data_IF_153312400205
#
_entry.id   IF_153312400205
#
_cell.length_a   1.000
_cell.length_b   1.000
_cell.length_c   1.000
_cell.angle_alpha   90.00
_cell.angle_beta   90.00
_cell.angle_gamma   90.00
#
_symmetry.space_group_name_H-M   'P 1'
#
loop_
_entity.id
_entity.type
_entity.pdbx_description
1 polymer ?
#
# COMPACT_ATOMS: atom_id res chain seq x y z
N UNK A 1 -30.63 3.25 16.39
CA UNK A 1 -29.56 2.42 16.59
C UNK A 1 -28.75 3.10 15.54
N UNK A 2 -27.52 3.82 16.01
CA UNK A 2 -26.72 4.43 15.43
C UNK A 2 -25.47 3.13 15.28
N UNK A 3 -25.35 2.55 14.64
CA UNK A 3 -24.87 1.37 14.03
C UNK A 3 -23.39 1.79 13.91
N UNK A 4 -22.24 1.02 14.30
CA UNK A 4 -21.02 1.58 13.65
C UNK A 4 -20.73 1.79 12.77
N UNK A 5 -19.93 2.52 12.36
CA UNK A 5 -19.71 2.44 10.46
C UNK A 5 -18.86 1.14 10.45
N UNK A 6 -19.27 0.03 9.31
CA UNK A 6 -18.20 -0.95 8.98
C UNK A 6 -16.53 -0.89 8.81
N UNK A 7 -15.72 -1.97 9.69
CA UNK A 7 -14.62 -1.88 9.32
C UNK A 7 -14.26 -2.47 8.35
N UNK A 8 -13.45 -1.91 7.08
CA UNK A 8 -12.67 -2.22 6.32
C UNK A 8 -11.11 -2.80 7.05
N UNK A 9 -10.86 -4.09 7.10
CA UNK A 9 -9.49 -4.48 7.14
C UNK A 9 -9.03 -4.45 5.39
N UNK A 10 -8.07 -3.32 5.44
CA UNK A 10 -7.04 -2.94 4.06
C UNK A 10 -5.84 -4.06 4.66
N UNK A 11 -5.23 -4.91 4.19
CA UNK A 11 -3.90 -5.58 4.30
C UNK A 11 -2.84 -4.54 3.39
N UNK A 12 -1.70 -4.80 4.73
CA UNK A 12 -0.37 -4.33 3.51
C UNK A 12 0.43 -5.31 4.34
N UNK A 13 1.06 -5.99 3.02
CA UNK A 13 2.09 -6.79 2.35
C UNK A 13 3.25 -6.11 1.88
N UNK A 14 4.45 -6.55 2.18
CA UNK A 14 5.66 -6.21 1.49
C UNK A 14 6.16 -7.00 0.37
N UNK A 15 7.16 -8.13 1.10
CA UNK A 15 7.85 -9.34 0.79
C UNK A 15 7.05 -10.25 1.13
N UNK A 16 7.03 -11.66 0.41
CA UNK A 16 6.80 -12.71 0.62
C UNK A 16 7.74 -13.75 0.67
N UNK A 17 8.87 -13.98 2.01
CA UNK A 17 10.08 -14.96 0.90
C UNK A 17 10.79 -14.87 2.75
N UNK A 18 11.21 -16.60 2.54
CA UNK A 18 12.24 -16.75 3.81
C UNK A 18 13.31 -16.49 4.01
N UNK A 19 13.63 -15.79 3.25
CA UNK A 19 15.24 -15.13 3.69
C UNK A 19 15.38 -13.65 3.16
N UNK A 20 14.86 -12.83 4.18
CA UNK A 20 14.39 -11.85 3.55
C UNK A 20 15.55 -10.81 3.70
N UNK A 21 16.03 -10.03 3.15
CA UNK A 21 17.17 -9.04 3.70
C UNK A 21 16.73 -8.24 5.00
N UNK A 22 17.99 -7.76 6.07
CA UNK A 22 17.69 -7.13 7.32
C UNK A 22 16.46 -6.22 7.26
N UNK A 23 16.72 -5.08 6.49
CA UNK A 23 15.96 -4.05 6.71
C UNK A 23 14.87 -4.05 5.98
N UNK A 24 14.28 -5.30 5.50
CA UNK A 24 12.78 -5.56 5.11
C UNK A 24 12.15 -6.86 6.22
N UNK A 25 13.31 -7.72 6.73
CA UNK A 25 12.80 -8.64 7.25
C UNK A 25 11.45 -8.90 8.56
N UNK A 26 11.45 -7.19 9.11
CA UNK A 26 10.17 -6.97 10.46
C UNK A 26 8.87 -7.47 9.44
N UNK A 27 9.12 -6.65 8.01
CA UNK A 27 7.62 -6.36 7.38
C UNK A 27 7.30 -7.68 6.10
N UNK A 28 8.31 -8.86 6.56
CA UNK A 28 8.13 -9.97 5.49
C UNK A 28 7.50 -10.97 6.32
N UNK A 29 6.41 -11.71 5.49
CA UNK A 29 5.99 -12.88 5.79
C UNK A 29 6.15 -13.91 4.86
N UNK A 30 6.37 -15.37 5.39
CA UNK A 30 7.05 -16.41 4.87
C UNK A 30 6.07 -17.06 3.80
N UNK A 31 6.35 -17.27 2.99
CA UNK A 31 5.43 -17.94 1.88
C UNK A 31 4.27 -19.36 2.73
N UNK A 32 4.82 -20.16 3.90
CA UNK A 32 3.98 -20.52 4.76
C UNK A 32 3.06 -19.74 5.66
N UNK A 33 3.70 -18.62 6.11
CA UNK A 33 2.45 -17.99 6.95
C UNK A 33 1.94 -17.01 5.92
N UNK A 34 2.21 -16.67 4.67
CA UNK A 34 1.58 -15.68 3.88
C UNK A 34 0.11 -17.09 3.44
N UNK A 35 0.60 -18.04 2.76
CA UNK A 35 -0.57 -19.16 2.57
C UNK A 35 -1.55 -19.30 3.78
N UNK A 36 -1.39 -19.68 4.80
CA UNK A 36 -2.07 -19.98 6.00
C UNK A 36 -3.07 -18.18 6.32
N UNK A 37 -2.97 -17.54 6.10
CA UNK A 37 -3.17 -15.68 6.24
C UNK A 37 -4.24 -15.63 5.20
N UNK A 38 -3.84 -16.28 3.55
CA UNK A 38 -4.95 -16.17 2.95
C UNK A 38 -6.05 -17.07 2.94
N UNK A 39 -5.94 -18.22 3.46
CA UNK A 39 -6.53 -19.47 4.00
C UNK A 39 -8.22 -18.51 5.06
N UNK A 40 -7.09 -17.81 6.06
CA UNK A 40 -8.02 -17.45 6.86
C UNK A 40 -8.68 -16.08 6.26
N UNK A 41 -7.71 -15.23 5.36
CA UNK A 41 -9.39 -14.41 4.61
C UNK A 41 -10.27 -15.06 4.05
N UNK A 42 -10.00 -15.79 3.23
CA UNK A 42 -11.14 -16.47 2.06
C UNK A 42 -12.16 -17.71 3.30
N UNK A 43 -11.71 -17.93 4.03
CA UNK A 43 -12.81 -18.89 5.22
C UNK A 43 -13.51 -17.55 6.27
N UNK A 44 -13.18 -16.10 6.34
CA UNK A 44 -13.66 -15.07 6.74
C UNK A 44 -14.91 -14.78 6.80
N UNK A 45 -15.50 -15.37 5.92
CA UNK A 45 -16.73 -14.48 4.88
C UNK A 45 -17.03 -12.75 4.68
N UNK A 46 -15.79 -12.34 4.58
CA UNK A 46 -15.14 -11.30 4.11
C UNK A 46 -15.40 -11.13 2.12
N UNK A 47 -15.73 -10.23 1.72
CA UNK A 47 -15.60 -10.13 0.17
C UNK A 47 -14.46 -9.24 -0.42
N UNK A 48 -13.70 -10.01 -0.70
CA UNK A 48 -12.43 -9.36 -1.30
C UNK A 48 -12.52 -8.49 -2.57
N UNK A 49 -12.11 -7.23 -2.45
CA UNK A 49 -12.35 -6.33 -3.44
C UNK A 49 -10.95 -5.35 -3.47
N UNK A 50 -10.53 -4.80 -4.96
CA UNK A 50 -9.47 -4.18 -5.14
C UNK A 50 -9.62 -2.51 -4.50
N UNK A 51 -8.64 -1.98 -4.28
CA UNK A 51 -8.99 -0.33 -4.10
C UNK A 51 -9.21 0.14 -5.03
N UNK A 52 -9.86 -0.01 -6.58
CA UNK A 52 -10.39 0.43 -7.49
C UNK A 52 -11.40 0.48 -7.24
N UNK A 53 -12.44 -0.44 -6.09
CA UNK A 53 -13.88 -0.55 -5.73
C UNK A 53 -13.57 0.04 -4.99
N UNK A 54 -12.89 0.34 -3.71
CA UNK A 54 -12.73 1.55 -2.70
C UNK A 54 -12.98 2.68 -2.88
N UNK A 55 -11.99 2.99 -4.26
CA UNK A 55 -12.25 4.29 -4.45
C UNK A 55 -13.64 4.44 -5.54
N UNK A 56 -14.02 3.80 -6.11
CA UNK A 56 -15.52 3.81 -6.87
C UNK A 56 -16.62 4.30 -5.54
N UNK A 57 -16.43 3.81 -3.99
CA UNK A 57 -17.49 3.67 -3.54
C UNK A 57 -17.28 5.31 -2.65
N UNK A 58 -15.61 5.57 -2.10
CA UNK A 58 -15.51 6.72 -1.91
C UNK A 58 -16.22 7.92 -2.75
N UNK A 59 -16.10 7.79 -4.14
CA UNK A 59 -16.52 8.48 -5.11
C UNK A 59 -17.97 8.67 -5.14
N UNK A 60 -18.78 7.99 -4.33
CA UNK A 60 -20.31 8.10 -4.57
C UNK A 60 -20.80 7.10 -6.18
N UNK A 61 -19.59 6.32 -6.98
CA UNK A 61 -20.06 5.57 -8.08
C UNK A 61 -20.83 4.35 -8.09
N UNK A 62 -20.38 3.59 -6.66
CA UNK A 62 -20.75 2.23 -6.43
C UNK A 62 -20.98 1.69 -4.90
N UNK A 63 -21.69 1.54 -4.43
CA UNK A 63 -21.82 0.34 -3.20
C UNK A 63 -20.36 -0.59 -3.08
N UNK A 64 -19.93 -0.63 -1.88
CA UNK A 64 -19.18 -1.67 -2.00
C UNK A 64 -20.16 -2.40 -1.28
N UNK A 65 -19.33 -4.25 -1.27
CA UNK A 65 -20.40 -5.14 -1.05
C UNK A 65 -20.22 -5.33 0.19
N UNK A 66 -20.97 -6.11 1.10
CA UNK A 66 -20.71 -6.86 2.00
C UNK A 66 -19.39 -7.34 2.53
N UNK A 67 -19.45 -6.38 4.40
CA UNK A 67 -18.28 -7.06 4.53
C UNK A 67 -16.52 -7.01 3.65
N UNK A 68 -16.34 -6.12 3.26
CA UNK A 68 -15.37 -5.98 2.32
C UNK A 68 -14.03 -6.12 2.54
N UNK A 69 -12.91 -6.39 2.28
CA UNK A 69 -11.78 -6.68 2.64
C UNK A 69 -10.52 -6.65 1.25
N UNK A 70 -9.34 -5.56 1.13
CA UNK A 70 -8.72 -5.35 0.47
C UNK A 70 -7.00 -6.05 1.13
N UNK A 71 -6.50 -6.41 -0.20
CA UNK A 71 -5.30 -6.90 -0.18
C UNK A 71 -4.40 -5.68 -0.98
N UNK A 72 -3.10 -5.15 -0.21
CA UNK A 72 -2.25 -4.41 -0.84
C UNK A 72 -0.68 -5.12 -0.42
N UNK A 73 -0.10 -4.63 -1.60
CA UNK A 73 1.47 -4.64 -1.78
C UNK A 73 2.35 -3.73 -2.40
N UNK A 74 3.42 -3.54 -1.36
CA UNK A 74 4.08 -2.21 -1.61
C UNK A 74 5.79 -2.96 -2.06
N UNK A 75 6.20 -1.58 -2.63
CA UNK A 75 7.34 -1.96 -3.25
C UNK A 75 7.82 -2.46 -4.31
N UNK A 76 7.14 -3.42 -4.69
CA UNK A 76 7.61 -4.37 -6.27
C UNK A 76 8.43 -5.54 -6.12
N UNK A 77 8.53 -6.11 -4.51
CA UNK A 77 9.54 -7.01 -4.37
C UNK A 77 9.71 -8.41 -5.23
N UNK A 78 10.36 -8.85 -5.99
CA UNK A 78 10.25 -10.25 -7.23
C UNK A 78 9.85 -11.40 -6.45
N UNK A 79 9.33 -11.79 -5.53
CA UNK A 79 8.51 -12.71 -5.46
C UNK A 79 6.80 -12.04 -5.74
N UNK A 80 6.44 -11.38 -5.77
CA UNK A 80 5.08 -10.74 -6.19
C UNK A 80 4.57 -11.43 -7.30
N UNK A 81 5.05 -11.07 -8.55
CA UNK A 81 4.69 -12.06 -9.89
C UNK A 81 5.13 -13.12 -10.25
N UNK A 82 4.89 -14.43 -9.27
CA UNK A 82 4.89 -15.82 -9.18
C UNK A 82 4.72 -16.24 -8.04
N UNK A 83 5.00 -17.46 -6.90
CA UNK A 83 3.83 -18.05 -6.69
C UNK A 83 2.83 -17.31 -5.33
N UNK A 84 3.81 -16.07 -5.33
CA UNK A 84 2.29 -14.67 -4.52
C UNK A 84 1.18 -14.77 -5.04
N UNK A 85 1.10 -14.39 -6.51
CA UNK A 85 0.25 -14.14 -7.43
C UNK A 85 -0.58 -15.49 -7.87
N UNK A 86 -0.25 -16.22 -7.80
CA UNK A 86 -0.55 -17.25 -7.82
C UNK A 86 -1.48 -18.32 -6.43
N UNK A 87 -0.68 -17.87 -5.39
CA UNK A 87 -1.63 -18.24 -4.24
C UNK A 87 -3.09 -17.30 -4.13
N UNK A 88 -2.56 -16.12 -4.23
CA UNK A 88 -3.72 -15.57 -4.47
C UNK A 88 -5.35 -15.43 -5.07
N UNK A 89 -4.65 -15.86 -6.29
CA UNK A 89 -6.04 -16.35 -7.87
C UNK A 89 -6.11 -17.59 -7.48
N UNK A 90 -5.21 -18.71 -7.17
CA UNK A 90 -5.92 -20.01 -6.95
C UNK A 90 -6.97 -19.32 -5.26
N UNK A 91 -7.08 -18.51 -5.32
CA UNK A 91 -8.70 -18.90 -3.89
C UNK A 91 -9.02 -18.01 -4.06
N UNK A 92 -9.26 -16.68 -5.50
CA UNK A 92 -10.20 -16.11 -5.72
C UNK A 92 -9.91 -14.58 -4.75
N UNK A 93 -8.34 -14.36 -4.65
CA UNK A 93 -8.22 -13.15 -3.69
C UNK A 93 -7.69 -11.80 -5.33
N UNK A 94 -8.50 -11.29 -5.17
CA UNK A 94 -7.82 -9.63 -5.70
C UNK A 94 -6.81 -8.85 -4.30
N UNK A 95 -6.07 -8.34 -5.44
CA UNK A 95 -5.09 -7.61 -4.72
C UNK A 95 -4.63 -6.40 -5.35
N UNK A 96 -3.89 -5.17 -5.03
CA UNK A 96 -3.43 -4.55 -5.74
C UNK A 96 -1.84 -3.97 -5.16
N UNK A 97 -1.23 -3.93 -6.32
CA UNK A 97 0.14 -3.84 -6.02
C UNK A 97 0.53 -2.58 -6.01
N UNK A 98 1.64 -2.01 -5.61
CA UNK A 98 1.82 -0.32 -5.41
C UNK A 98 3.79 -0.55 -5.86
N UNK A 99 4.16 0.10 -6.64
CA UNK A 99 5.23 -0.24 -7.30
C UNK A 99 6.32 0.99 -7.61
N UNK A 100 7.34 0.69 -6.70
CA UNK A 100 8.24 1.99 -6.76
C UNK A 100 9.19 1.78 -8.21
N UNK A 101 8.97 2.55 -9.14
CA UNK A 101 9.73 2.71 -10.46
C UNK A 101 10.79 2.74 -10.63
N UNK A 102 11.32 3.47 -9.72
CA UNK A 102 13.23 3.72 -9.81
C UNK A 102 13.62 2.34 -9.19
N UNK A 103 13.05 1.15 -8.27
CA UNK A 103 13.54 -0.18 -7.66
C UNK A 103 13.20 -1.23 -9.14
N UNK A 104 12.04 -1.50 -9.95
CA UNK A 104 11.49 -1.84 -10.89
C UNK A 104 12.24 -1.75 -12.39
N UNK A 105 12.58 -0.70 -12.45
CA UNK A 105 13.49 0.30 -13.79
C UNK A 105 15.14 0.20 -13.87
N UNK A 106 15.65 -0.94 -14.57
CA UNK A 106 17.30 -0.76 -14.47
C UNK A 106 17.62 0.60 -14.77
N UNK A 107 18.90 0.58 -13.95
CA UNK A 107 19.05 2.25 -13.99
C UNK A 107 18.69 3.44 -13.68
N UNK A 108 17.99 3.05 -12.94
CA UNK A 108 17.08 4.34 -12.48
C UNK A 108 17.30 4.40 -10.88
N UNK A 109 17.37 5.30 -10.10
CA UNK A 109 17.66 5.56 -8.53
C UNK A 109 16.47 5.26 -7.60
N UNK A 110 16.23 4.23 -7.00
CA UNK A 110 16.00 4.38 -5.69
C UNK A 110 16.58 4.17 -4.03
N UNK A 111 15.52 4.53 -2.90
CA UNK A 111 15.74 5.05 -1.55
C UNK A 111 15.98 3.85 -0.93
N UNK A 112 15.10 2.87 -1.69
CA UNK A 112 14.98 1.60 -1.63
C UNK A 112 16.50 0.91 -1.25
N UNK A 113 16.56 -0.03 0.04
CA UNK A 113 17.61 -0.69 0.10
C UNK A 113 18.10 -1.67 -1.03
N UNK A 114 19.03 -2.52 -1.36
CA UNK A 114 19.28 -3.53 -1.94
C UNK A 114 18.45 -4.83 -1.61
N UNK A 115 17.28 -5.05 -2.86
CA UNK A 115 16.81 -6.80 -2.55
C UNK A 115 16.32 -7.04 -3.90
N UNK A 116 15.83 -8.31 -3.77
CA UNK A 116 15.27 -9.12 -5.12
C UNK A 116 13.71 -7.97 -5.60
N UNK A 117 14.21 -7.29 -6.45
CA UNK A 117 12.60 -6.31 -7.04
C UNK A 117 12.18 -7.43 -8.52
N UNK A 118 11.27 -7.06 -8.67
CA UNK A 118 10.27 -7.67 -10.24
C UNK A 118 11.14 -6.46 -11.59
N UNK A 119 10.90 -6.72 -12.69
CA UNK A 119 11.20 -6.05 -13.37
C UNK A 119 9.76 -5.19 -14.10
N UNK A 120 10.03 -4.06 -14.88
CA UNK A 120 8.60 -4.20 -15.29
C UNK A 120 8.01 -4.60 -15.90
N UNK A 121 8.05 -5.55 -17.01
CA UNK A 121 7.42 -6.34 -17.68
C UNK A 121 7.01 -7.81 -16.45
N UNK A 122 7.52 -7.77 -15.73
CA UNK A 122 6.88 -8.74 -14.65
C UNK A 122 5.65 -7.90 -13.93
N UNK A 123 5.58 -6.63 -13.71
CA UNK A 123 4.76 -5.62 -13.28
C UNK A 123 3.33 -6.11 -14.57
N UNK A 124 3.31 -6.47 -15.62
CA UNK A 124 2.06 -6.72 -16.63
C UNK A 124 1.69 -7.95 -16.10
N UNK A 125 2.37 -9.25 -16.19
CA UNK A 125 2.14 -10.74 -14.62
C UNK A 125 1.26 -10.27 -14.01
N UNK A 126 1.17 -9.22 -13.01
CA UNK A 126 0.50 -9.20 -12.06
C UNK A 126 -1.16 -8.87 -12.49
N UNK A 127 -1.53 -8.31 -13.95
CA UNK A 127 -3.08 -8.45 -14.02
C UNK A 127 -3.21 -9.23 -14.81
N UNK A 128 -2.49 -10.15 -15.25
CA UNK A 128 -3.14 -11.68 -15.47
C UNK A 128 -3.52 -12.10 -13.98
N UNK A 129 -2.67 -11.69 -13.18
CA UNK A 129 -3.11 -13.11 -12.05
C UNK A 129 -4.19 -12.26 -11.29
N UNK A 130 -4.93 -11.26 -11.80
CA UNK A 130 -6.29 -10.25 -11.49
C UNK A 130 -5.63 -9.51 -10.27
N UNK A 131 -4.31 -9.16 -10.18
CA UNK A 131 -3.72 -8.04 -9.37
C UNK A 131 -3.73 -6.46 -10.38
N UNK A 132 -4.67 -5.66 -9.19
CA UNK A 132 -4.20 -4.18 -9.69
C UNK A 132 -3.03 -3.56 -9.69
N UNK A 133 -2.75 -2.33 -10.27
CA UNK A 133 -1.37 -1.92 -10.38
C UNK A 133 -1.33 -0.42 -10.06
N UNK A 134 -0.70 0.15 -8.86
CA UNK A 134 -0.58 1.41 -8.56
C UNK A 134 0.58 1.99 -8.45
N UNK A 135 0.44 2.94 -8.34
CA UNK A 135 2.33 3.83 -8.10
C UNK A 135 2.47 4.23 -6.65
N UNK A 136 3.99 3.85 -6.38
CA UNK A 136 4.65 4.06 -5.10
C UNK A 136 5.58 4.79 -5.03
N UNK A 137 5.53 6.18 -6.56
CA UNK A 137 6.42 6.88 -6.58
C UNK A 137 7.81 6.40 -7.52
N UNK A 138 8.65 7.19 -7.85
CA UNK A 138 9.82 7.05 -8.17
C UNK A 138 11.19 5.87 -7.41
N UNK A 139 11.11 7.07 -6.66
CA UNK A 139 12.46 6.70 -5.68
C UNK A 139 12.30 6.26 -4.39
N UNK A 140 10.95 6.11 -3.54
CA UNK A 140 10.29 5.65 -2.76
C UNK A 140 10.65 6.87 -1.16
N UNK A 141 10.93 8.17 -1.54
CA UNK A 141 10.99 9.01 -0.50
C UNK A 141 9.78 9.29 0.71
N UNK A 142 10.32 10.03 1.63
CA UNK A 142 9.15 10.74 2.53
C UNK A 142 8.93 11.89 1.74
N UNK A 143 7.85 11.82 1.17
CA UNK A 143 6.97 12.73 0.43
C UNK A 143 6.95 14.23 1.01
N UNK A 144 6.95 14.24 2.28
CA UNK A 144 6.08 15.80 2.88
C UNK A 144 7.46 16.20 3.50
N UNK A 145 8.64 15.61 2.82
CA UNK A 145 10.00 16.43 3.43
C UNK A 145 10.56 16.93 1.71
N UNK A 146 9.89 16.66 0.83
CA UNK A 146 10.32 17.27 -0.56
C UNK A 146 9.91 18.83 -0.62
N UNK A 147 10.76 19.49 -1.76
CA UNK A 147 10.41 20.53 -2.72
C UNK A 147 9.04 20.45 -3.33
N UNK A 148 8.12 21.24 -3.61
CA UNK A 148 7.15 21.40 -4.32
C UNK A 148 7.87 20.37 -5.59
N UNK A 149 8.75 20.68 -6.19
CA UNK A 149 8.88 20.53 -7.67
C UNK A 149 9.27 18.92 -7.43
N UNK A 150 10.01 18.66 -6.33
CA UNK A 150 10.47 17.25 -6.44
C UNK A 150 9.39 16.19 -5.60
N UNK A 151 8.26 16.94 -5.21
CA UNK A 151 7.20 15.74 -4.93
C UNK A 151 6.56 15.90 -5.88
N UNK A 152 6.41 16.78 -6.92
CA UNK A 152 5.46 16.73 -9.00
C UNK A 152 6.43 15.39 -9.07
N UNK A 153 7.45 15.55 -9.12
CA UNK A 153 8.43 14.84 -10.19
C UNK A 153 8.36 13.18 -9.84
N UNK A 154 8.20 12.99 -8.74
CA UNK A 154 8.19 11.16 -7.93
C UNK A 154 6.53 11.07 -8.54
N UNK A 155 5.38 11.75 -8.19
CA UNK A 155 4.26 11.51 -8.39
C UNK A 155 3.80 11.37 -10.26
N UNK A 156 4.49 12.62 -10.31
CA UNK A 156 4.11 12.31 -12.23
C UNK A 156 4.64 11.06 -12.75
N UNK A 157 6.26 11.46 -12.83
CA UNK A 157 7.27 10.30 -13.28
C UNK A 157 7.11 8.57 -13.07
N UNK A 158 6.42 8.63 -11.88
CA UNK A 158 5.92 7.09 -11.46
C UNK A 158 4.77 7.09 -12.12
N UNK A 159 3.91 7.24 -12.17
CA UNK A 159 2.62 7.50 -13.02
C UNK A 159 3.07 7.20 -14.41
N UNK A 160 3.26 8.01 -15.25
CA UNK A 160 3.62 7.84 -16.37
C UNK A 160 4.20 6.83 -17.15
N UNK A 161 5.65 6.46 -15.83
CA UNK A 161 6.34 5.03 -16.25
C UNK A 161 5.54 4.04 -16.17
N UNK A 162 4.53 3.74 -15.29
CA UNK A 162 3.40 2.50 -15.19
C UNK A 162 2.30 2.91 -16.43
N UNK A 163 1.94 3.85 -16.85
CA UNK A 163 1.21 3.99 -18.00
C UNK A 163 1.66 3.84 -19.12
N UNK A 164 2.60 3.86 -18.96
CA UNK A 164 3.42 3.48 -20.64
C UNK A 164 3.65 1.88 -20.41
N UNK A 165 3.88 1.47 -19.88
CA UNK A 165 4.19 0.22 -19.35
C UNK A 165 3.02 -0.79 -19.56
N UNK A 166 2.11 -0.14 -18.90
CA UNK A 166 0.86 -1.38 -18.85
C UNK A 166 -0.16 -0.85 -19.63
N UNK A 167 -0.17 0.73 -20.53
CA UNK A 167 -1.23 0.83 -21.57
C UNK A 167 -2.22 1.07 -21.12
N UNK A 168 -2.83 1.63 -19.61
CA UNK A 168 -3.62 2.00 -19.07
C UNK A 168 -3.43 2.90 -18.44
N UNK A 169 -4.21 3.78 -18.08
CA UNK A 169 -4.55 4.76 -16.53
C UNK A 169 -4.16 4.15 -15.16
N UNK A 170 -3.17 5.07 -14.37
CA UNK A 170 -2.90 3.80 -13.17
C UNK A 170 -3.32 5.55 -11.98
N UNK A 171 -4.28 4.84 -11.59
CA UNK A 171 -5.48 6.04 -10.69
C UNK A 171 -5.16 5.74 -9.13
N UNK A 172 -4.49 4.76 -8.55
CA UNK A 172 -4.03 4.57 -7.28
C UNK A 172 -2.38 4.46 -7.17
N UNK A 173 -2.79 5.43 -5.18
CA UNK A 173 -1.44 5.36 -4.79
C UNK A 173 -0.91 5.01 -3.68
N UNK A 174 -0.03 4.57 -3.36
CA UNK A 174 0.20 4.11 -1.78
C UNK A 174 1.62 5.41 -1.51
N UNK A 175 1.42 6.08 -0.35
CA UNK A 175 2.51 6.92 0.11
C UNK A 175 3.78 5.79 0.61
N UNK A 176 5.35 6.51 0.65
CA UNK A 176 6.09 5.61 1.25
C UNK A 176 6.23 6.29 2.63
N UNK A 177 6.29 5.14 3.17
CA UNK A 177 6.23 5.24 4.65
C UNK A 177 4.44 5.58 5.54
N UNK A 178 3.61 5.83 4.50
CA UNK A 178 2.66 6.39 4.70
C UNK A 178 2.51 7.97 4.99
N UNK A 179 3.55 8.80 4.83
CA UNK A 179 3.56 10.09 5.04
C UNK A 179 2.68 10.81 4.03
N UNK A 180 1.53 11.30 4.40
CA UNK A 180 0.59 12.16 3.80
C UNK A 180 0.44 13.33 4.14
N UNK A 181 1.11 14.64 4.09
CA UNK A 181 0.52 15.99 4.59
C UNK A 181 -0.26 16.29 3.58
N UNK A 182 -1.19 17.62 4.22
CA UNK A 182 -2.15 17.85 3.03
C UNK A 182 -1.37 18.43 2.00
N UNK A 183 -0.02 18.81 1.75
CA UNK A 183 0.30 19.79 0.51
C UNK A 183 0.56 18.05 -0.56
N UNK A 184 1.21 17.01 0.46
CA UNK A 184 0.99 15.63 -0.41
C UNK A 184 0.06 15.02 -1.19
N UNK A 185 -1.29 15.05 -0.26
CA UNK A 185 -2.63 14.46 -0.96
C UNK A 185 -2.69 15.46 -1.96
N UNK A 186 -2.57 16.83 -1.97
CA UNK A 186 -2.82 18.04 -2.73
C UNK A 186 -2.09 17.79 -4.29
N UNK A 187 -0.61 17.58 -4.17
CA UNK A 187 -0.30 17.15 -5.30
C UNK A 187 -0.33 16.07 -6.04
N UNK A 188 -0.98 14.46 -4.99
CA UNK A 188 -1.34 13.31 -5.76
C UNK A 188 -2.81 13.75 -6.61
N UNK A 189 -3.76 14.17 -5.93
CA UNK A 189 -4.45 14.48 -6.76
C UNK A 189 -4.50 15.55 -7.90
N UNK A 190 -3.35 16.19 -7.85
CA UNK A 190 -3.56 17.36 -9.02
C UNK A 190 -1.96 16.39 -10.01
N UNK A 191 -1.85 15.45 -9.66
CA UNK A 191 -0.83 14.21 -10.86
C UNK A 191 -1.99 13.56 -11.51
N UNK A 192 -2.94 13.43 -10.91
CA UNK A 192 -4.31 12.56 -11.49
C UNK A 192 -4.69 11.64 -10.73
N UNK A 193 -3.98 10.91 -9.49
CA UNK A 193 -4.53 9.51 -8.78
C UNK A 193 -5.83 10.23 -8.06
N UNK A 194 -6.53 8.74 -8.01
CA UNK A 194 -8.29 9.05 -7.46
C UNK A 194 -8.25 8.86 -6.23
N UNK A 195 -7.21 8.07 -5.69
CA UNK A 195 -7.10 7.69 -4.30
C UNK A 195 -5.30 7.38 -4.02
N UNK A 196 -5.51 7.41 -2.51
CA UNK A 196 -4.07 7.17 -2.07
C UNK A 196 -4.34 6.40 -0.33
N UNK A 197 -3.24 5.51 -0.40
CA UNK A 197 -3.51 4.28 0.66
C UNK A 197 -2.36 4.90 1.79
N UNK A 198 -2.67 5.20 3.04
CA UNK A 198 -1.64 5.48 4.01
C UNK A 198 -0.95 4.17 5.01
N UNK A 199 -0.09 4.48 5.99
CA UNK A 199 0.19 3.53 6.69
C UNK A 199 0.05 4.50 8.03
N UNK A 200 -1.16 3.58 8.74
CA UNK A 200 -1.44 3.71 9.92
C UNK A 200 -1.82 2.85 10.83
N UNK A 201 -1.60 1.52 10.75
CA UNK A 201 -1.90 0.42 11.40
C UNK A 201 -3.49 0.24 11.91
N UNK A 202 -4.33 0.77 10.69
CA UNK A 202 -5.99 0.90 11.95
C UNK A 202 -6.51 0.13 10.55
N UNK A 203 -8.11 -0.12 10.94
CA UNK A 203 -8.95 -0.63 9.84
C UNK A 203 -9.32 0.70 9.48
N UNK A 204 -9.40 0.62 8.17
CA UNK A 204 -10.42 1.52 7.25
C UNK A 204 -12.24 1.26 7.81
N UNK A 205 -12.63 2.45 7.09
CA UNK A 205 -14.29 2.24 7.32
C UNK A 205 -14.47 3.35 6.33
N UNK A 206 -16.18 3.50 6.14
CA UNK A 206 -16.78 4.43 5.01
C UNK A 206 -16.67 5.65 5.32
N UNK A 207 -16.19 6.07 6.56
CA UNK A 207 -15.89 7.37 6.70
C UNK A 207 -14.14 8.12 6.56
N UNK A 208 -13.87 6.92 5.89
CA UNK A 208 -12.02 7.42 5.87
C UNK A 208 -12.35 8.07 4.63
N UNK A 209 -11.06 8.98 4.38
CA UNK A 209 -10.64 9.85 3.08
C UNK A 209 -9.89 8.96 2.37
N UNK A 210 -10.79 9.44 0.64
CA UNK A 210 -10.43 8.51 -0.15
C UNK A 210 -8.61 8.95 -0.46
N UNK A 211 -8.36 9.53 -0.31
CA UNK A 211 -6.51 10.07 -0.01
C UNK A 211 -5.57 9.60 1.16
N UNK A 212 -6.75 9.32 2.15
CA UNK A 212 -6.17 8.57 2.99
C UNK A 212 -6.27 7.40 3.57
N UNK A 213 -6.89 6.20 3.13
CA UNK A 213 -7.54 4.93 3.27
C UNK A 213 -6.10 4.51 3.99
N UNK A 214 -6.70 3.53 5.66
CA UNK A 214 -5.89 3.24 6.61
C UNK A 214 -5.86 1.97 5.94
N UNK A 215 -4.27 1.65 6.83
CA UNK A 215 -4.36 -0.02 6.39
C UNK A 215 -3.68 -0.81 7.54
N UNK A 216 -3.76 -1.63 7.82
CA UNK A 216 -2.77 -2.74 8.54
C UNK A 216 -1.64 -3.06 8.31
N UNK A 217 -0.81 -3.03 8.96
CA UNK A 217 0.30 -3.40 7.87
C UNK A 217 0.59 -4.78 8.70
N UNK A 218 1.08 -6.09 8.07
CA UNK A 218 1.39 -7.05 8.37
C UNK A 218 3.17 -7.16 8.81
N UNK A 219 3.32 -7.76 9.65
CA UNK A 219 5.09 -7.91 10.09
C UNK A 219 5.15 -9.49 10.49
N UNK A 220 5.94 -9.77 10.46
CA UNK A 220 7.23 -11.20 10.76
C UNK A 220 6.62 -12.01 12.14
N UNK A 221 6.22 -10.97 13.03
CA UNK A 221 5.82 -11.05 13.98
C UNK A 221 4.06 -11.81 14.32
N UNK A 222 3.39 -10.69 13.59
CA UNK A 222 1.72 -11.63 13.76
C UNK A 222 1.47 -12.43 13.09
N UNK A 223 0.68 -12.90 14.21
CA UNK A 223 -0.03 -14.68 14.19
C UNK A 223 -1.68 -14.64 13.08
N UNK A 224 -1.87 -16.00 13.11
CA UNK A 224 -3.43 -16.27 12.46
C UNK A 224 -4.16 -15.29 13.72
N UNK A 225 -4.44 -15.29 14.69
CA UNK A 225 -5.27 -14.82 15.60
C UNK A 225 -5.31 -13.51 15.50
N UNK A 226 -3.96 -12.57 15.10
CA UNK A 226 -3.92 -11.23 14.62
C UNK A 226 -5.15 -10.66 13.30
N UNK A 227 -4.56 -11.89 12.31
CA UNK A 227 -5.33 -11.75 10.96
C UNK A 227 -6.92 -12.12 11.33
N UNK A 228 -7.53 -13.24 12.17
CA UNK A 228 -8.75 -13.82 12.18
C UNK A 228 -9.55 -12.52 12.80
N UNK A 229 -8.55 -11.65 13.76
CA UNK A 229 -9.52 -10.43 14.60
C UNK A 229 -9.21 -9.46 14.27
N UNK A 230 -8.87 -9.35 13.01
CA UNK A 230 -8.76 -8.28 12.07
C UNK A 230 -10.21 -8.14 11.02
N UNK A 231 -10.09 -9.81 10.56
CA UNK A 231 -11.42 -9.93 9.66
C UNK A 231 -12.48 -9.82 10.46
N UNK A 232 -12.77 -10.04 12.10
CA UNK A 232 -13.77 -9.90 12.45
C UNK A 232 -14.31 -8.37 12.32
N UNK A 233 -12.75 -7.22 12.08
CA UNK A 233 -13.23 -5.80 12.45
C UNK A 233 -12.45 -5.50 13.93
N UNK A 234 -11.52 -6.04 14.39
CA UNK A 234 -11.11 -6.08 15.79
C UNK A 234 -10.00 -5.89 15.94
N UNK A 235 -9.01 -5.71 17.06
CA UNK A 235 -8.20 -5.63 17.02
C UNK A 235 -6.86 -4.96 16.94
N UNK A 236 -7.68 -3.89 16.02
CA UNK A 236 -6.69 -2.17 15.78
C UNK A 236 -8.02 -1.69 16.05
N UNK A 237 -7.91 0.19 15.97
CA UNK A 237 -8.29 1.10 15.71
C UNK A 237 -8.97 1.47 14.57
N UNK A 238 -10.39 1.80 14.32
CA UNK A 238 -10.80 2.31 13.33
C UNK A 238 -10.66 3.69 12.96
N UNK A 239 -10.15 3.71 11.94
CA UNK A 239 -10.47 5.20 10.91
C UNK A 239 -11.32 5.88 10.58
N UNK A 240 -11.88 7.10 10.77
CA UNK A 240 -10.34 8.03 10.97
C UNK A 240 -10.28 8.22 12.23
N UNK A 241 -9.07 8.85 12.99
CA UNK A 241 -9.03 9.38 13.91
C UNK A 241 -8.05 10.55 13.63
N UNK A 242 -7.88 11.34 14.78
CA UNK A 242 -6.36 12.37 15.22
C UNK A 242 -5.37 11.66 15.15
N UNK A 243 -3.99 12.33 14.57
CA UNK A 243 -2.62 11.84 14.52
C UNK A 243 -2.54 12.48 16.56
N UNK A 244 -1.52 11.18 16.97
CA UNK A 244 -1.33 12.03 18.65
C UNK A 244 0.01 13.07 18.24
N UNK A 245 -0.01 13.37 19.43
CA UNK A 245 1.37 14.63 19.79
C UNK A 245 2.38 14.33 19.30
N UNK A 246 3.26 13.05 19.54
CA UNK A 246 3.89 12.26 18.88
C UNK A 246 4.57 11.86 17.37
N UNK A 247 3.19 11.66 16.66
CA UNK A 247 3.12 11.99 15.41
C UNK A 247 3.50 13.10 14.71
N UNK A 248 2.82 14.03 15.81
CA UNK A 248 2.80 15.29 14.99
C UNK A 248 4.62 16.03 14.79
N UNK A 249 5.38 15.65 16.41
CA UNK A 249 6.53 16.24 16.75
C UNK A 249 7.18 15.47 15.69
N UNK A 250 7.25 14.08 15.44
CA UNK A 250 8.03 13.03 14.57
C UNK A 250 8.23 13.50 13.05
N UNK A 251 6.81 14.04 12.56
CA UNK A 251 6.97 14.97 11.25
C UNK A 251 7.16 16.20 11.69
N UNK A 252 7.62 16.74 12.79
CA UNK A 252 8.42 18.61 12.62
C UNK A 252 9.74 17.95 12.12
N UNK A 253 10.31 17.15 13.12
CA UNK A 253 11.65 16.35 13.49
C UNK A 253 12.14 15.79 12.00
N UNK A 254 11.32 14.97 11.10
CA UNK A 254 11.88 14.48 10.02
C UNK A 254 12.02 15.68 9.03
N UNK A 255 11.22 16.69 8.91
CA UNK A 255 11.20 17.63 7.99
C UNK A 255 12.45 18.66 8.19
N UNK A 256 12.85 18.68 9.50
CA UNK A 256 14.15 19.82 9.95
C UNK A 256 15.36 19.11 9.18
N UNK A 257 15.26 17.73 9.89
CA UNK A 257 16.20 17.16 9.64
C UNK A 257 16.38 16.73 7.69
N UNK A 258 15.49 16.43 7.21
CA UNK A 258 15.99 16.69 5.77
C UNK A 258 16.16 17.71 4.89
N UNK A 259 15.88 18.65 5.27
CA UNK A 259 15.95 20.38 5.16
C UNK A 259 17.22 20.59 5.58
N UNK A 260 18.44 19.55 6.11
CA UNK A 260 19.71 19.69 6.18
C UNK A 260 20.70 18.90 5.59
N UNK A 261 19.74 17.37 5.70
CA UNK A 261 20.81 15.85 5.04
C UNK A 261 19.94 15.60 3.90
N UNK A 262 19.32 16.12 3.56
CA UNK A 262 18.15 15.38 2.54
C UNK A 262 17.31 14.09 2.36
N UNK A 263 16.31 14.20 1.26
CA UNK A 263 15.64 12.79 1.87
C UNK A 263 16.19 11.72 2.18
N UNK A 264 15.94 10.97 2.88
CA UNK A 264 16.97 9.83 3.25
C UNK A 264 15.70 8.66 3.12
N UNK A 265 16.04 7.42 2.74
CA UNK A 265 15.44 6.36 3.43
C UNK A 265 15.44 6.21 5.15
N UNK A 266 14.09 6.02 5.40
CA UNK A 266 13.78 5.63 7.27
C UNK A 266 13.73 4.05 7.28
N UNK A 267 14.44 3.01 7.52
CA UNK A 267 14.45 2.12 8.05
C UNK A 267 13.83 2.30 9.66
#
# INVERSE_FOLDING_TARGET
>A
MSGAAPRIPVLLYHAVMDDPPDWIAEFTVTPRQFTAQLDVIRDSGRTPVTIAALAAHFAGRAPLPPRPVALTFDDGFADLPGRTAEALAERGLPATAYLTTGAITPGRRSLLPPAPMMTLDQAKLLEEYGLEVGGHTVSHPQLDTLTPRALKRELVESKAVLEDALGHRIDHLAYPHGYNSRAVRTAARAAGYQTAVAVRHALSSERDEAFRIARLILRRGHTLADVEAWMRGEGARAAPYNDSLRTVGWRLYRRARAAVKGPVFAG
#
